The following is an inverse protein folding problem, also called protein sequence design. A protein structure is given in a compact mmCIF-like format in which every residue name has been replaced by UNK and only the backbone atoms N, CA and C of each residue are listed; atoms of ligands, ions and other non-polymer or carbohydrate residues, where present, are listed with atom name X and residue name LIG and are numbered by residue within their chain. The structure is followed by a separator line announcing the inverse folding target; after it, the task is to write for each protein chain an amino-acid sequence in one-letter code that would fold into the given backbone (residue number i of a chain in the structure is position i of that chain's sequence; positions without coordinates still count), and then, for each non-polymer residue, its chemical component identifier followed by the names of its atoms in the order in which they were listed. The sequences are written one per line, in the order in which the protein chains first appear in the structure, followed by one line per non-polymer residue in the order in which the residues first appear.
data_IF_537622777012
#
_entry.id   IF_537622777012
#
_cell.length_a   1.000
_cell.length_b   1.000
_cell.length_c   1.000
_cell.angle_alpha   90.00
_cell.angle_beta   90.00
_cell.angle_gamma   90.00
#
_symmetry.space_group_name_H-M   'P 1'
#
loop_
_entity.id
_entity.type
_entity.pdbx_description
1 polymer ?
#
# COMPACT_ATOMS: atom_id res chain seq x y z
N UNK A 1 -32.52 7.34 -15.54
CA UNK A 1 -31.96 5.77 -15.52
C UNK A 1 -30.20 6.37 -16.13
N UNK A 2 -29.72 5.57 -15.38
CA UNK A 2 -29.61 4.76 -14.04
C UNK A 2 -28.56 5.09 -13.18
N UNK A 3 -28.67 4.99 -12.12
CA UNK A 3 -27.59 4.88 -11.10
C UNK A 3 -26.13 3.60 -11.56
N UNK A 4 -24.82 3.95 -11.36
CA UNK A 4 -23.62 3.22 -11.87
C UNK A 4 -23.71 1.88 -11.53
N UNK A 5 -23.59 0.81 -11.81
CA UNK A 5 -23.40 -0.65 -11.49
C UNK A 5 -22.02 -0.85 -10.90
N UNK A 6 -21.18 0.20 -10.29
CA UNK A 6 -20.31 -0.23 -10.20
C UNK A 6 -20.12 -0.26 -8.02
N UNK A 7 -20.67 0.12 -7.72
CA UNK A 7 -21.13 -0.47 -6.45
C UNK A 7 -21.42 -1.55 -5.78
N UNK A 8 -22.52 -2.08 -6.22
CA UNK A 8 -23.04 -3.24 -6.56
C UNK A 8 -21.71 -4.12 -6.26
N UNK A 9 -20.74 -4.57 -7.65
CA UNK A 9 -19.86 -5.58 -7.56
C UNK A 9 -19.04 -5.74 -6.79
N UNK A 10 -18.53 -4.46 -6.28
CA UNK A 10 -17.49 -4.23 -5.00
C UNK A 10 -17.91 -4.67 -3.54
N UNK A 11 -19.47 -4.34 -3.33
CA UNK A 11 -20.02 -5.28 -2.10
C UNK A 11 -20.49 -6.56 -2.09
N UNK A 12 -20.49 -7.12 -3.46
CA UNK A 12 -21.00 -8.86 -3.37
C UNK A 12 -19.51 -9.54 -3.16
N UNK A 13 -18.50 -9.10 -4.03
CA UNK A 13 -16.88 -9.42 -3.90
C UNK A 13 -16.34 -9.42 -2.33
N UNK A 14 -16.87 -7.86 -1.51
CA UNK A 14 -16.44 -8.30 0.23
C UNK A 14 -17.31 -9.51 0.76
N UNK A 15 -18.17 -9.33 0.31
CA UNK A 15 -19.03 -10.65 1.36
C UNK A 15 -19.04 -12.52 0.95
N UNK A 16 -18.63 -12.64 -0.60
CA UNK A 16 -17.94 -14.12 -0.91
C UNK A 16 -16.07 -13.56 -0.29
N UNK A 17 -15.65 -12.98 -0.15
CA UNK A 17 -14.39 -12.79 0.30
C UNK A 17 -14.28 -13.17 1.73
N UNK A 18 -15.34 -12.52 2.77
CA UNK A 18 -15.92 -12.46 4.18
C UNK A 18 -15.85 -14.06 4.37
N UNK A 19 -17.17 -14.38 3.46
CA UNK A 19 -17.30 -15.71 3.48
C UNK A 19 -16.02 -17.47 3.29
N UNK A 20 -15.63 -16.57 2.49
CA UNK A 20 -14.18 -17.34 2.23
C UNK A 20 -13.37 -17.39 3.45
N UNK A 21 -13.13 -16.49 4.19
CA UNK A 21 -12.03 -16.16 5.17
C UNK A 21 -12.41 -16.75 6.17
N UNK A 22 -13.87 -16.87 6.37
CA UNK A 22 -14.76 -17.38 7.82
C UNK A 22 -14.44 -18.87 7.76
N UNK A 23 -14.31 -19.35 6.45
CA UNK A 23 -14.50 -20.59 6.16
C UNK A 23 -13.74 -21.56 6.77
N UNK A 24 -12.35 -20.27 5.94
CA UNK A 24 -10.99 -20.76 6.48
C UNK A 24 -10.45 -20.52 7.89
N UNK A 25 -11.32 -20.14 8.42
CA UNK A 25 -10.92 -20.47 10.36
C UNK A 25 -12.25 -21.22 10.86
N UNK A 26 -12.53 -22.35 9.63
CA UNK A 26 -13.55 -23.01 10.76
C UNK A 26 -14.78 -22.91 10.50
N UNK A 27 -15.10 -21.74 10.05
CA UNK A 27 -16.44 -21.13 10.84
C UNK A 27 -16.80 -20.03 11.69
N UNK A 28 -15.64 -19.80 11.97
CA UNK A 28 -15.31 -18.85 13.48
C UNK A 28 -15.38 -17.38 12.75
N UNK A 29 -16.08 -16.40 12.87
CA UNK A 29 -15.67 -15.37 12.73
C UNK A 29 -14.64 -14.16 13.60
N UNK A 30 -15.16 -15.02 14.53
CA UNK A 30 -14.19 -14.21 15.33
C UNK A 30 -12.24 -14.34 15.28
N UNK A 31 -12.12 -15.47 14.91
CA UNK A 31 -11.12 -16.24 14.51
C UNK A 31 -10.57 -15.57 13.21
N UNK A 32 -11.73 -15.72 12.35
CA UNK A 32 -11.18 -14.65 11.00
C UNK A 32 -11.00 -13.32 10.64
N UNK A 33 -11.32 -12.39 11.84
CA UNK A 33 -11.22 -11.09 12.28
C UNK A 33 -9.76 -11.18 12.76
N UNK A 34 -9.53 -11.72 13.89
CA UNK A 34 -8.23 -12.01 14.52
C UNK A 34 -6.99 -12.09 13.39
N UNK A 35 -7.31 -13.31 12.43
CA UNK A 35 -6.50 -13.73 11.52
C UNK A 35 -6.32 -12.63 10.60
N UNK A 36 -7.14 -11.28 9.89
CA UNK A 36 -7.45 -10.48 9.42
C UNK A 36 -6.49 -9.71 10.14
N UNK A 37 -6.48 -8.56 11.28
CA UNK A 37 -6.02 -7.93 12.06
C UNK A 37 -4.23 -8.32 11.87
N UNK A 38 -3.81 -9.52 12.51
CA UNK A 38 -2.14 -9.92 12.49
C UNK A 38 -2.07 -10.11 10.98
N UNK A 39 -2.86 -9.95 9.77
CA UNK A 39 -2.42 -9.62 8.61
C UNK A 39 -1.98 -8.42 7.90
N UNK A 40 -2.82 -7.73 8.53
CA UNK A 40 -3.18 -6.33 8.11
C UNK A 40 -1.89 -5.78 8.91
N UNK A 41 -1.39 -6.08 10.23
CA UNK A 41 -0.38 -5.44 10.96
C UNK A 41 0.88 -5.71 10.27
N UNK A 42 1.03 -6.80 9.73
CA UNK A 42 2.46 -7.68 8.87
C UNK A 42 2.41 -6.96 7.95
N UNK A 43 1.09 -7.11 6.89
CA UNK A 43 1.10 -6.07 5.60
C UNK A 43 1.66 -4.27 5.48
N UNK A 44 1.15 -3.69 6.71
CA UNK A 44 1.46 -2.45 7.44
C UNK A 44 3.01 -2.58 7.36
N UNK A 45 3.92 -3.36 8.12
CA UNK A 45 5.07 -3.53 8.75
C UNK A 45 6.22 -3.70 7.20
N UNK A 46 5.51 -4.44 6.11
CA UNK A 46 6.13 -4.87 5.08
C UNK A 46 6.34 -3.40 4.02
N UNK A 47 5.21 -2.50 4.22
CA UNK A 47 5.19 -1.16 3.50
C UNK A 47 6.31 -0.46 4.16
N UNK A 48 6.10 -0.57 5.37
CA UNK A 48 6.91 0.56 6.02
C UNK A 48 7.86 0.36 5.96
N UNK A 49 8.76 -1.15 5.80
CA UNK A 49 10.13 -1.60 5.65
C UNK A 49 10.50 -1.16 4.00
N UNK A 50 9.80 -1.15 3.11
CA UNK A 50 9.60 -0.99 1.89
C UNK A 50 9.50 0.60 1.08
N UNK A 51 8.60 1.36 2.15
CA UNK A 51 9.43 2.67 2.29
C UNK A 51 10.42 3.09 2.83
N UNK A 52 10.94 2.76 3.94
CA UNK A 52 12.79 3.10 4.19
C UNK A 52 13.50 2.66 2.62
N UNK A 53 13.56 1.69 2.28
CA UNK A 53 14.20 0.96 1.44
C UNK A 53 14.42 2.03 -0.09
N UNK A 54 12.72 2.39 -0.44
CA UNK A 54 13.02 3.27 -1.21
C UNK A 54 13.10 4.93 -1.21
N UNK A 55 12.99 5.40 -0.01
CA UNK A 55 13.63 6.39 0.83
C UNK A 55 15.23 6.79 0.51
N UNK A 56 16.12 5.57 1.04
CA UNK A 56 17.07 5.47 1.10
C UNK A 56 18.17 5.54 -0.59
N UNK A 57 17.08 4.77 -1.45
CA UNK A 57 17.17 4.94 -2.36
C UNK A 57 17.62 6.23 -3.02
N UNK A 58 16.06 6.75 -3.17
CA UNK A 58 16.10 8.50 -3.32
C UNK A 58 16.78 9.35 -2.76
N UNK A 59 17.27 9.30 -1.41
CA UNK A 59 18.62 10.12 -0.85
C UNK A 59 19.68 9.96 -1.53
N UNK A 60 20.16 8.50 -1.72
CA UNK A 60 21.46 8.51 -2.02
C UNK A 60 22.50 8.55 -3.81
N UNK A 61 21.56 9.55 -4.08
CA UNK A 61 22.00 9.74 -5.28
C UNK A 61 21.53 10.44 -6.46
N UNK A 62 20.57 10.75 -6.98
CA UNK A 62 20.47 11.51 -8.38
C UNK A 62 19.38 13.09 -8.34
N UNK A 63 19.96 13.78 -7.31
CA UNK A 63 20.19 15.21 -7.89
C UNK A 63 21.22 15.11 -8.72
N UNK A 64 21.78 15.60 -9.57
CA UNK A 64 23.09 16.25 -9.80
C UNK A 64 23.38 17.32 -9.62
N UNK A 65 24.56 17.87 -8.77
CA UNK A 65 24.94 19.11 -8.24
C UNK A 65 24.27 20.01 -9.57
N UNK A 66 23.42 21.06 -8.70
CA UNK A 66 23.17 21.99 -9.30
C UNK A 66 24.62 23.01 -10.28
N UNK A 67 24.78 22.69 -11.32
CA UNK A 67 25.91 23.15 -11.90
C UNK A 67 26.03 24.85 -11.33
N UNK A 68 27.35 24.42 -10.69
CA UNK A 68 27.64 25.91 -10.28
C UNK A 68 28.31 26.88 -11.75
N UNK A 69 27.56 27.42 -12.45
CA UNK A 69 28.03 28.17 -13.29
C UNK A 69 28.70 29.66 -12.71
N UNK A 70 29.67 29.12 -12.02
CA UNK A 70 30.95 30.21 -11.71
C UNK A 70 31.90 30.21 -13.03
N UNK A 71 31.80 31.55 -13.46
CA UNK A 71 33.04 32.07 -14.56
C UNK A 71 32.27 32.67 -15.44
N UNK A 72 32.32 34.09 -15.45
CA UNK A 72 32.54 35.36 -16.34
C UNK A 72 32.33 36.61 -15.45
N UNK A 73 33.06 36.44 -14.15
CA UNK A 73 34.42 37.37 -14.94
C UNK A 73 34.36 38.96 -15.86
N UNK A 74 34.20 39.73 -15.01
CA UNK A 74 34.39 41.41 -15.04
C UNK A 74 35.23 41.67 -16.32
N UNK A 75 35.25 42.48 -17.15
CA UNK A 75 36.08 42.71 -17.92
C UNK A 75 34.95 43.41 -19.31
#
# INVERSE_FOLDING_TARGET
MSAAPEATTKVADLDVAADQAIATCGGDAREAVKALLVANDFLEQQLEALRTKVSTGYARGRLPPARERKDEADG
#
